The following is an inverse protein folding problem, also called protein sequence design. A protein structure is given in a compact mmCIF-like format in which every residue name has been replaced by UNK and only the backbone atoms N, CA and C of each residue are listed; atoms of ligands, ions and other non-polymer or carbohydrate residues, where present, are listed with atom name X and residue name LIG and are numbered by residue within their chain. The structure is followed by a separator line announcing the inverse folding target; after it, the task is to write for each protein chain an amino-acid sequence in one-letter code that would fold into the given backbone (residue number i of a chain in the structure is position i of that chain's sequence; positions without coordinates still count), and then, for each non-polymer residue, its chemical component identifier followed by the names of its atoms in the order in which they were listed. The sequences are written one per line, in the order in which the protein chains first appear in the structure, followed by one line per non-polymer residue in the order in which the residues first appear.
data_IF_489331070341
#
_entry.id   IF_489331070341
#
_cell.length_a   1.000
_cell.length_b   1.000
_cell.length_c   1.000
_cell.angle_alpha   90.00
_cell.angle_beta   90.00
_cell.angle_gamma   90.00
#
_symmetry.space_group_name_H-M   'P 1'
#
loop_
_entity.id
_entity.type
_entity.pdbx_description
1 polymer ?
#
# COMPACT_ATOMS: atom_id res chain seq x y z
N UNK A 1 -6.26 17.09 -22.66
CA UNK A 1 -7.25 18.09 -21.79
C UNK A 1 -6.48 18.15 -20.18
N UNK A 2 -6.23 19.11 -19.32
CA UNK A 2 -5.82 18.31 -18.42
C UNK A 2 -6.85 18.19 -17.14
N UNK A 3 -6.81 17.31 -16.35
CA UNK A 3 -7.65 17.11 -14.76
C UNK A 3 -6.95 18.22 -14.18
N UNK A 4 -7.43 19.03 -14.04
CA UNK A 4 -7.53 20.28 -13.41
C UNK A 4 -8.58 19.63 -12.19
N UNK A 5 -8.10 19.46 -10.82
CA UNK A 5 -9.12 19.66 -9.52
C UNK A 5 -10.41 19.78 -9.46
N UNK A 6 -11.59 18.78 -9.78
CA UNK A 6 -12.90 19.06 -9.41
C UNK A 6 -12.71 18.92 -7.97
N UNK A 7 -11.97 19.78 -7.19
CA UNK A 7 -12.46 20.71 -5.94
C UNK A 7 -12.62 21.56 -6.06
N UNK A 8 -12.97 22.42 -7.39
CA UNK A 8 -12.75 24.02 -7.27
C UNK A 8 -14.29 24.58 -7.86
N UNK A 9 -15.16 23.58 -7.13
CA UNK A 9 -16.77 24.33 -7.44
C UNK A 9 -17.24 24.67 -6.31
N UNK A 10 -16.46 24.62 -5.19
CA UNK A 10 -17.33 25.13 -3.40
C UNK A 10 -16.71 26.70 -3.18
N UNK A 11 -15.41 27.43 -3.87
CA UNK A 11 -14.77 28.52 -3.20
C UNK A 11 -13.51 27.87 -1.91
N UNK A 12 -13.77 26.78 -1.23
CA UNK A 12 -13.79 26.30 -0.24
C UNK A 12 -11.70 27.04 -0.48
N UNK A 13 -11.07 27.26 1.02
CA UNK A 13 -9.64 27.03 0.92
C UNK A 13 -8.94 25.33 0.58
N UNK A 14 -8.26 25.98 -0.48
CA UNK A 14 -7.34 24.40 -0.91
C UNK A 14 -6.22 24.22 -0.10
N UNK A 15 -6.22 23.36 0.62
CA UNK A 15 -4.58 22.86 1.14
C UNK A 15 -4.33 21.37 0.19
N UNK A 16 -3.02 21.01 0.56
CA UNK A 16 -2.28 19.88 0.12
C UNK A 16 -1.95 18.92 0.66
N UNK A 17 -2.27 17.60 0.53
CA UNK A 17 -1.64 16.07 0.91
C UNK A 17 -0.26 15.92 0.05
N UNK A 18 0.95 16.01 0.39
CA UNK A 18 1.64 15.77 -0.32
C UNK A 18 2.73 14.51 0.85
N UNK A 19 2.51 13.40 0.10
CA UNK A 19 3.14 12.14 0.33
C UNK A 19 4.81 11.99 -0.54
N UNK A 20 5.86 11.85 0.65
CA UNK A 20 7.12 11.86 0.01
C UNK A 20 7.46 10.61 0.27
N UNK A 21 8.21 10.41 -1.11
CA UNK A 21 9.15 9.33 -1.29
C UNK A 21 10.04 9.41 -0.17
N UNK A 22 10.50 7.80 0.94
CA UNK A 22 11.18 8.19 1.61
C UNK A 22 12.19 6.84 2.26
N UNK A 23 12.82 6.87 3.65
CA UNK A 23 13.54 5.55 3.60
C UNK A 23 13.05 4.96 5.31
N UNK A 24 13.67 4.09 6.00
CA UNK A 24 13.80 3.79 7.47
C UNK A 24 14.56 5.09 7.86
N UNK A 25 15.59 5.31 7.52
CA UNK A 25 16.77 5.96 7.93
C UNK A 25 16.21 7.77 8.11
N UNK A 26 15.72 7.99 7.20
CA UNK A 26 15.07 9.52 6.91
C UNK A 26 14.16 9.21 8.08
N UNK A 27 13.40 8.35 8.25
CA UNK A 27 11.81 8.45 8.99
C UNK A 27 12.78 8.51 10.23
N UNK A 28 13.59 8.03 10.47
CA UNK A 28 14.26 7.55 12.23
C UNK A 28 14.83 9.71 12.67
N UNK A 29 15.16 9.79 11.49
CA UNK A 29 16.05 11.08 11.69
C UNK A 29 15.10 11.91 12.18
N UNK A 30 13.56 12.43 10.88
CA UNK A 30 12.72 13.19 11.23
C UNK A 30 12.22 13.04 12.57
N UNK A 31 11.49 11.78 12.86
CA UNK A 31 10.90 11.73 14.16
C UNK A 31 12.00 11.96 15.73
N UNK A 32 13.23 11.55 15.32
CA UNK A 32 14.17 11.95 16.13
C UNK A 32 14.33 13.79 16.45
N UNK A 33 14.34 14.02 15.91
CA UNK A 33 13.34 16.08 15.71
C UNK A 33 12.29 16.26 16.34
N UNK A 34 11.30 15.40 16.26
CA UNK A 34 9.74 15.90 16.30
C UNK A 34 9.86 14.86 18.12
N UNK A 35 10.59 14.54 18.62
CA UNK A 35 10.23 13.47 19.98
C UNK A 35 10.13 14.81 20.61
N UNK A 36 10.36 16.52 20.59
CA UNK A 36 10.07 17.26 21.48
C UNK A 36 8.47 17.68 21.20
N UNK A 37 7.89 17.18 20.34
CA UNK A 37 6.39 17.14 20.21
C UNK A 37 5.46 16.48 20.16
N UNK A 38 5.93 14.88 20.16
CA UNK A 38 4.93 13.91 20.10
C UNK A 38 4.62 13.51 22.14
N UNK A 39 4.32 14.53 23.29
CA UNK A 39 4.24 13.88 24.34
C UNK A 39 2.67 13.32 24.89
N UNK A 40 2.02 12.95 23.31
CA UNK A 40 0.63 12.56 24.03
C UNK A 40 0.44 11.27 24.01
N UNK A 41 0.85 10.54 23.55
CA UNK A 41 0.68 8.84 23.23
C UNK A 41 1.49 7.97 24.33
N UNK A 42 0.57 6.90 24.68
CA UNK A 42 1.25 6.24 25.81
C UNK A 42 2.85 5.70 26.04
N UNK A 43 3.72 5.92 26.94
CA UNK A 43 4.98 5.49 27.04
C UNK A 43 5.86 4.88 26.87
N UNK A 44 5.36 3.56 26.26
CA UNK A 44 5.93 2.37 25.88
C UNK A 44 5.98 2.02 24.66
N UNK A 45 6.23 2.98 23.57
CA UNK A 45 6.34 3.20 22.33
C UNK A 45 7.51 4.08 21.85
N UNK A 46 7.81 5.25 22.46
CA UNK A 46 8.49 5.92 21.69
C UNK A 46 10.16 5.75 21.75
N UNK A 47 10.45 4.40 21.27
CA UNK A 47 11.55 3.69 20.93
C UNK A 47 11.92 3.52 19.17
N UNK A 48 10.71 3.30 19.19
CA UNK A 48 10.88 2.16 17.62
C UNK A 48 9.97 3.11 16.29
N UNK A 49 10.40 2.73 15.53
CA UNK A 49 9.31 3.31 13.76
C UNK A 49 8.28 2.00 14.68
N UNK A 50 7.37 2.02 13.57
CA UNK A 50 6.43 0.82 13.19
C UNK A 50 6.07 1.13 11.61
N UNK A 51 5.49 -0.05 11.16
CA UNK A 51 5.39 0.34 9.77
C UNK A 51 3.69 0.14 10.00
N UNK A 52 2.91 -0.06 8.79
CA UNK A 52 1.30 0.12 9.46
C UNK A 52 0.71 -1.33 9.63
N UNK A 53 1.67 -1.82 9.64
CA UNK A 53 1.49 -2.96 10.38
C UNK A 53 1.45 -3.59 11.93
N UNK A 54 2.68 -2.73 12.31
CA UNK A 54 2.84 -2.46 14.14
C UNK A 54 3.99 -3.01 14.21
N UNK A 55 4.58 -3.50 12.86
CA UNK A 55 6.31 -3.89 12.69
C UNK A 55 7.60 -3.06 12.63
N UNK A 56 8.65 -3.39 13.64
CA UNK A 56 9.37 -2.33 13.62
C UNK A 56 10.70 -2.30 12.07
N UNK A 57 10.44 -1.53 11.14
CA UNK A 57 11.66 -1.14 10.07
C UNK A 57 12.62 -1.92 9.94
N UNK A 58 13.20 -1.32 11.49
CA UNK A 58 14.85 -1.86 11.76
C UNK A 58 14.94 -2.99 12.01
N UNK A 59 14.27 -4.03 12.11
CA UNK A 59 14.07 -5.78 12.59
C UNK A 59 13.37 -6.49 11.42
N UNK A 60 12.87 -5.61 10.46
CA UNK A 60 12.17 -6.90 9.58
C UNK A 60 13.32 -7.80 9.61
N UNK A 61 12.50 -9.55 9.11
CA UNK A 61 13.28 -10.67 8.71
C UNK A 61 12.69 -11.52 10.13
N UNK A 62 12.97 -13.14 10.21
CA UNK A 62 12.56 -14.04 11.42
C UNK A 62 13.83 -14.19 12.08
N UNK A 63 14.97 -13.27 11.55
CA UNK A 63 16.41 -13.57 12.53
C UNK A 63 17.05 -14.83 12.56
N UNK A 64 18.62 -14.71 12.63
CA UNK A 64 19.64 -15.84 12.34
C UNK A 64 19.04 -16.68 12.81
N UNK A 65 18.93 -18.08 12.09
CA UNK A 65 19.10 -19.54 13.00
C UNK A 65 18.20 -20.54 13.08
N UNK A 66 17.35 -19.83 11.68
CA UNK A 66 15.77 -20.51 11.21
C UNK A 66 16.22 -21.78 9.75
N UNK A 67 17.12 -21.61 9.66
CA UNK A 67 18.58 -22.19 8.63
C UNK A 67 18.44 -21.60 7.10
N UNK A 68 17.92 -20.38 7.06
CA UNK A 68 17.48 -19.98 5.40
C UNK A 68 18.32 -18.54 5.75
N UNK A 69 18.53 -18.40 4.46
CA UNK A 69 19.12 -16.29 4.11
C UNK A 69 17.98 -15.60 4.25
N UNK A 70 18.19 -14.46 5.25
CA UNK A 70 17.19 -13.48 5.04
C UNK A 70 17.24 -12.39 3.77
N UNK A 71 16.37 -12.34 2.79
CA UNK A 71 16.75 -11.36 1.20
C UNK A 71 15.50 -10.60 1.53
N UNK A 72 16.31 -9.40 1.21
CA UNK A 72 15.12 -7.70 1.14
C UNK A 72 15.54 -7.16 -0.42
N UNK A 73 14.25 -7.28 -1.00
CA UNK A 73 14.10 -5.90 -2.07
C UNK A 73 13.56 -4.83 -1.33
N UNK A 74 13.82 -3.70 -1.88
CA UNK A 74 13.25 -2.24 -1.87
C UNK A 74 12.65 -2.44 -3.27
N UNK A 75 11.30 -1.94 -3.61
CA UNK A 75 10.51 -1.76 -4.51
C UNK A 75 11.45 -0.05 -5.15
N UNK A 76 11.40 -0.23 -6.77
CA UNK A 76 11.71 0.93 -7.01
C UNK A 76 10.66 2.05 -7.29
N UNK A 77 9.52 2.03 -7.07
CA UNK A 77 8.22 2.71 -6.85
C UNK A 77 7.00 2.25 -6.49
N UNK A 78 6.43 2.75 -5.57
CA UNK A 78 5.16 2.75 -5.18
C UNK A 78 3.99 3.36 -5.28
N UNK A 79 2.72 2.83 -5.28
CA UNK A 79 0.88 3.72 -5.08
C UNK A 79 0.45 3.12 -4.37
N UNK A 80 -0.60 4.31 -3.61
CA UNK A 80 -1.40 3.88 -2.96
C UNK A 80 -2.89 4.48 -3.45
N UNK A 81 -3.81 3.85 -3.89
CA UNK A 81 -5.02 4.14 -4.15
C UNK A 81 -6.18 4.30 -2.96
N UNK A 82 -5.98 6.03 -2.91
CA UNK A 82 -6.59 6.60 -1.60
C UNK A 82 -8.00 6.84 -2.29
N UNK A 83 -8.97 5.97 -1.12
CA UNK A 83 -10.30 6.68 -1.11
C UNK A 83 -10.80 7.99 -0.66
N UNK A 84 -10.30 8.42 0.71
CA UNK A 84 -10.92 8.89 1.68
C UNK A 84 -9.30 9.58 2.57
N UNK A 85 -9.65 11.15 2.71
CA UNK A 85 -8.74 11.06 3.77
C UNK A 85 -9.71 12.01 4.86
N UNK A 86 -9.67 11.81 6.37
CA UNK A 86 -10.25 12.47 7.21
C UNK A 86 -9.22 12.86 8.40
N UNK A 87 -10.32 13.91 8.92
CA UNK A 87 -9.15 13.97 10.29
C UNK A 87 -10.09 14.36 11.64
N UNK A 88 -9.33 14.31 12.64
CA UNK A 88 -10.38 13.68 13.78
C UNK A 88 -9.67 14.74 14.83
N UNK A 89 -10.27 15.20 16.02
CA UNK A 89 -10.45 15.82 16.85
C UNK A 89 -9.27 15.47 17.85
N UNK A 90 -9.17 15.96 18.69
CA UNK A 90 -8.22 15.48 19.87
C UNK A 90 -9.57 15.32 20.71
N UNK A 91 -9.13 13.84 21.81
CA UNK A 91 -10.33 13.15 22.75
C UNK A 91 -10.59 14.91 23.78
N UNK A 92 -10.34 15.96 24.22
CA UNK A 92 -10.45 16.47 24.82
C UNK A 92 -11.45 17.90 24.00
N UNK A 93 -11.48 18.07 22.68
CA UNK A 93 -12.32 18.76 21.70
C UNK A 93 -13.86 17.55 21.11
N UNK A 94 -13.51 16.73 21.54
CA UNK A 94 -15.09 16.07 21.21
C UNK A 94 -14.48 14.78 20.11
N UNK A 95 -13.89 14.73 19.86
CA UNK A 95 -12.94 13.17 18.96
C UNK A 95 -12.86 12.12 19.68
N UNK A 96 -12.60 11.14 18.88
CA UNK A 96 -12.66 9.95 19.39
C UNK A 96 -11.27 8.99 20.08
N UNK A 97 -11.11 8.54 20.98
CA UNK A 97 -9.88 8.08 21.81
C UNK A 97 -8.92 7.41 20.64
N UNK A 98 -8.09 7.49 21.11
CA UNK A 98 -6.50 7.15 20.26
C UNK A 98 -6.85 5.57 19.82
N UNK A 99 -7.40 4.56 18.59
CA UNK A 99 -7.40 3.77 18.65
C UNK A 99 -8.99 3.06 18.69
N UNK A 100 -9.97 4.04 18.56
CA UNK A 100 -11.01 4.24 18.68
C UNK A 100 -11.53 4.66 17.57
N UNK A 101 -10.91 5.29 16.15
CA UNK A 101 -11.40 5.80 14.94
C UNK A 101 -12.23 5.26 14.30
N UNK A 102 -13.01 5.93 13.68
CA UNK A 102 -13.87 5.49 12.61
C UNK A 102 -13.92 6.29 11.71
N UNK A 103 -14.54 5.86 10.16
CA UNK A 103 -15.47 6.88 9.51
C UNK A 103 -16.43 7.54 10.07
N UNK A 104 -17.11 7.18 10.86
CA UNK A 104 -18.54 7.97 11.36
C UNK A 104 -18.14 8.79 12.31
N UNK A 105 -17.38 9.15 13.20
CA UNK A 105 -16.63 9.63 14.31
C UNK A 105 -15.37 10.78 13.25
N UNK A 106 -15.06 10.70 12.12
CA UNK A 106 -14.35 11.38 11.97
C UNK A 106 -14.65 12.96 11.73
N UNK A 107 -13.99 13.87 12.34
CA UNK A 107 -14.56 15.15 12.25
C UNK A 107 -14.94 15.64 11.24
N UNK A 108 -13.70 15.76 10.19
CA UNK A 108 -13.99 16.20 9.30
C UNK A 108 -13.00 15.08 7.95
N UNK A 109 -14.09 14.83 6.63
CA UNK A 109 -13.52 14.64 5.16
C UNK A 109 -12.70 15.81 4.62
N UNK A 110 -11.26 15.67 4.84
CA UNK A 110 -10.47 16.43 3.62
C UNK A 110 -10.26 16.00 2.20
N UNK A 111 -10.29 14.88 1.74
CA UNK A 111 -10.65 14.30 0.64
C UNK A 111 -11.30 13.15 0.44
N UNK A 112 -12.15 13.07 -0.16
CA UNK A 112 -12.81 11.97 -1.23
C UNK A 112 -12.88 11.84 -2.77
N UNK A 113 -12.65 10.92 -3.09
CA UNK A 113 -12.03 10.06 -4.80
C UNK A 113 -13.86 10.22 -4.76
N UNK A 114 -14.59 9.84 -4.60
CA UNK A 114 -16.17 9.50 -4.98
C UNK A 114 -16.37 11.15 -5.69
N UNK A 115 -16.31 12.13 -5.25
CA UNK A 115 -16.90 13.98 -5.36
C UNK A 115 -16.37 14.02 -6.87
N UNK A 116 -15.54 13.39 -7.63
CA UNK A 116 -15.31 13.26 -8.78
C UNK A 116 -15.91 12.80 -9.61
N UNK A 117 -16.80 11.86 -9.65
CA UNK A 117 -17.82 11.55 -10.06
C UNK A 117 -19.35 11.78 -10.17
N UNK A 118 -20.23 11.96 -11.30
CA UNK A 118 -21.29 12.49 -11.28
C UNK A 118 -22.21 12.01 -10.43
N UNK A 119 -22.27 10.87 -10.74
CA UNK A 119 -23.84 9.73 -10.00
C UNK A 119 -23.28 8.54 -9.25
N UNK A 120 -23.01 9.39 -7.96
CA UNK A 120 -22.23 8.41 -6.83
C UNK A 120 -23.90 8.24 -5.87
N UNK A 121 -24.15 7.27 -6.03
CA UNK A 121 -25.40 7.05 -4.51
C UNK A 121 -24.77 6.75 -3.35
N UNK A 122 -24.47 7.97 -2.53
CA UNK A 122 -24.37 7.73 -1.06
C UNK A 122 -24.40 7.09 -0.39
N UNK A 123 -25.59 6.32 -0.56
CA UNK A 123 -26.51 5.47 0.38
C UNK A 123 -25.76 4.14 0.23
N UNK A 124 -25.66 3.57 -0.76
CA UNK A 124 -25.27 2.26 -0.95
C UNK A 124 -23.31 2.24 -1.53
N UNK A 125 -22.85 3.57 -1.77
CA UNK A 125 -21.43 3.63 -1.74
C UNK A 125 -20.29 2.93 -0.66
N UNK A 126 -19.61 2.16 -0.64
CA UNK A 126 -18.41 1.85 0.21
C UNK A 126 -17.35 2.90 0.06
N UNK A 127 -16.81 2.77 1.18
CA UNK A 127 -16.06 3.31 1.52
C UNK A 127 -14.36 3.75 0.17
N UNK A 128 -14.46 2.36 0.05
CA UNK A 128 -13.59 2.36 -0.99
C UNK A 128 -13.57 2.06 -2.59
N UNK A 129 -15.12 2.22 -3.15
CA UNK A 129 -15.55 1.91 -4.41
C UNK A 129 -15.08 3.11 -5.41
N UNK A 130 -14.75 3.69 -5.11
CA UNK A 130 -13.62 4.86 -5.58
C UNK A 130 -12.08 5.36 -4.92
N UNK A 131 -11.57 5.05 -5.70
CA UNK A 131 -10.08 5.76 -5.16
C UNK A 131 -9.24 6.80 -6.55
N UNK A 132 -8.42 7.17 -5.89
CA UNK A 132 -7.36 8.02 -7.21
C UNK A 132 -5.89 7.84 -6.75
N UNK A 133 -5.33 7.51 -7.60
CA UNK A 133 -4.20 6.82 -7.63
C UNK A 133 -3.00 7.53 -7.57
N UNK A 134 -2.41 7.72 -6.25
CA UNK A 134 -1.01 8.21 -5.56
C UNK A 134 -0.32 7.51 -6.18
N UNK A 135 0.58 8.06 -6.92
CA UNK A 135 2.28 7.34 -7.56
C UNK A 135 3.51 8.46 -6.68
N UNK A 136 4.10 7.09 -6.04
CA UNK A 136 5.38 7.21 -5.61
C UNK A 136 6.58 6.75 -6.03
N UNK A 137 7.44 7.50 -7.39
CA UNK A 137 8.32 7.76 -7.55
C UNK A 137 9.67 7.80 -7.85
N UNK A 138 10.90 7.12 -7.94
CA UNK A 138 12.22 8.23 -7.47
C UNK A 138 12.32 9.49 -8.25
N UNK A 139 11.85 9.60 -9.16
CA UNK A 139 12.26 10.77 -10.11
C UNK A 139 11.30 12.41 -9.46
N UNK A 140 10.13 12.35 -9.01
CA UNK A 140 9.62 13.31 -8.34
C UNK A 140 9.48 13.45 -6.83
N UNK A 141 10.23 12.28 -6.62
CA UNK A 141 9.51 11.98 -4.83
C UNK A 141 8.50 12.25 -4.60
N UNK A 142 7.64 12.95 -4.83
CA UNK A 142 6.20 13.60 -4.30
C UNK A 142 5.33 13.35 -4.78
N UNK A 143 4.45 12.45 -4.30
CA UNK A 143 3.06 12.34 -4.68
C UNK A 143 2.17 14.05 -4.32
N UNK A 144 0.71 14.20 -5.00
CA UNK A 144 -0.11 15.01 -4.33
C UNK A 144 -1.40 14.77 -4.44
N UNK A 145 -2.20 15.35 -3.10
CA UNK A 145 -3.60 15.42 -3.59
C UNK A 145 -4.10 16.73 -3.08
N UNK A 146 -4.98 17.10 -3.24
CA UNK A 146 -5.60 18.44 -2.67
C UNK A 146 -6.89 17.98 -2.16
N UNK A 147 -6.17 18.79 -1.14
CA UNK A 147 -7.78 18.36 0.07
C UNK A 147 -8.15 19.57 0.92
N UNK A 148 -9.47 19.98 1.37
CA UNK A 148 -10.01 20.57 1.93
C UNK A 148 -9.04 20.77 3.03
N UNK A 149 -9.14 22.32 3.38
CA UNK A 149 -8.29 23.05 4.73
C UNK A 149 -9.11 22.65 5.93
N UNK A 150 -8.14 22.45 6.58
CA UNK A 150 -9.16 22.18 8.46
C UNK A 150 -8.93 24.04 8.77
N UNK A 151 -10.31 24.19 8.72
CA UNK A 151 -9.98 25.94 9.40
C UNK A 151 -9.36 26.69 10.37
N UNK A 152 -8.71 27.66 10.32
CA UNK A 152 -7.58 28.05 10.96
C UNK A 152 -7.65 28.13 12.76
N UNK A 153 -9.14 28.56 12.86
CA UNK A 153 -9.75 28.91 14.04
C UNK A 153 -9.28 27.72 14.85
N UNK A 154 -9.89 26.48 14.30
CA UNK A 154 -9.92 24.92 14.61
C UNK A 154 -8.92 24.19 14.61
N UNK A 155 -7.75 24.41 14.06
CA UNK A 155 -6.12 23.74 13.67
C UNK A 155 -5.88 23.03 14.98
N UNK A 156 -5.70 23.56 15.82
CA UNK A 156 -5.46 23.23 17.02
C UNK A 156 -6.18 22.29 17.89
N UNK A 157 -7.70 21.98 17.13
CA UNK A 157 -8.28 20.97 17.64
C UNK A 157 -8.25 19.37 17.20
N UNK A 158 -7.50 19.01 16.23
CA UNK A 158 -7.33 18.08 15.55
C UNK A 158 -6.22 17.69 16.00
N UNK A 159 -5.52 16.46 16.27
CA UNK A 159 -4.50 16.10 16.48
C UNK A 159 -4.30 14.36 16.07
N UNK A 160 -5.12 13.79 15.18
CA UNK A 160 -4.99 12.90 14.01
C UNK A 160 -5.40 13.09 12.62
N UNK A 161 -5.01 12.50 11.87
CA UNK A 161 -5.52 12.15 9.97
C UNK A 161 -5.89 10.73 9.96
N UNK A 162 -6.63 10.38 9.20
CA UNK A 162 -7.16 8.81 8.70
C UNK A 162 -7.17 8.88 7.37
N UNK A 163 -6.16 8.11 6.75
CA UNK A 163 -5.94 7.67 5.33
C UNK A 163 -6.98 6.40 5.19
N UNK A 164 -7.34 6.46 4.32
CA UNK A 164 -8.29 5.26 3.70
C UNK A 164 -7.84 5.26 2.19
N UNK A 165 -7.05 3.93 1.84
CA UNK A 165 -6.43 3.19 0.75
C UNK A 165 -7.47 1.79 0.61
N UNK A 166 -7.77 2.08 -0.78
CA UNK A 166 -8.23 0.34 -1.30
C UNK A 166 -7.26 -0.54 -1.45
N UNK A 167 -5.79 -0.02 -1.93
CA UNK A 167 -4.74 -0.93 -2.06
C UNK A 167 -3.67 -0.27 -2.18
N UNK A 168 -2.34 -0.60 -1.68
CA UNK A 168 -1.14 -0.46 -2.31
C UNK A 168 -0.22 -1.24 -3.03
N UNK A 169 0.45 -0.80 -4.66
CA UNK A 169 1.03 -1.54 -5.00
C UNK A 169 2.36 -1.07 -5.05
N UNK A 170 3.54 -1.93 -5.04
CA UNK A 170 4.88 -2.24 -5.52
C UNK A 170 5.40 -2.22 -6.69
N UNK A 171 5.97 -1.65 -7.11
CA UNK A 171 6.91 -1.90 -8.35
C UNK A 171 8.52 -2.18 -8.41
N UNK A 172 8.86 -3.56 -8.71
CA UNK A 172 10.22 -3.97 -8.08
C UNK A 172 11.23 -3.76 -9.96
N UNK A 173 12.67 -3.46 -9.21
CA UNK A 173 13.41 -3.64 -10.71
C UNK A 173 13.61 -4.91 -11.27
N UNK A 174 13.47 -5.14 -12.76
CA UNK A 174 13.91 -6.51 -13.17
C UNK A 174 15.09 -6.98 -13.14
N UNK A 175 15.99 -6.47 -12.11
CA UNK A 175 17.45 -6.99 -11.77
C UNK A 175 17.41 -7.63 -10.50
N UNK A 176 16.29 -7.33 -9.41
CA UNK A 176 15.92 -7.86 -8.29
C UNK A 176 14.59 -8.88 -8.66
N UNK A 177 13.65 -9.00 -9.64
CA UNK A 177 12.76 -9.38 -9.66
C UNK A 177 12.87 -9.89 -10.99
N UNK A 178 13.58 -11.01 -11.61
CA UNK A 178 13.57 -11.46 -13.13
C UNK A 178 12.51 -11.56 -13.97
N UNK A 179 11.32 -12.51 -12.92
CA UNK A 179 10.06 -12.73 -13.37
C UNK A 179 8.82 -11.27 -13.79
N UNK A 180 8.60 -11.13 -14.44
CA UNK A 180 7.90 -10.03 -14.93
C UNK A 180 5.94 -9.91 -14.17
N UNK A 181 5.87 -11.50 -13.83
CA UNK A 181 4.61 -11.69 -13.37
C UNK A 181 4.55 -11.56 -11.87
N UNK A 182 6.06 -10.93 -10.98
CA UNK A 182 5.64 -10.64 -9.86
C UNK A 182 6.49 -8.68 -9.89
N UNK A 183 6.67 -8.67 -11.04
CA UNK A 183 7.31 -7.03 -10.52
C UNK A 183 6.58 -6.12 -10.33
N UNK A 184 5.29 -6.39 -9.86
CA UNK A 184 3.82 -5.26 -9.58
C UNK A 184 3.23 -6.13 -8.72
N UNK A 185 3.10 -5.84 -7.57
CA UNK A 185 2.85 -6.54 -6.31
C UNK A 185 1.91 -5.76 -5.63
N UNK A 186 0.53 -6.04 -5.02
CA UNK A 186 -0.49 -4.97 -4.42
C UNK A 186 -0.65 -5.97 -3.81
N UNK A 187 -0.98 -4.68 -1.97
CA UNK A 187 -1.51 -5.32 -0.95
C UNK A 187 -2.92 -4.54 -0.90
N UNK A 188 -3.77 -6.06 -0.84
CA UNK A 188 -5.30 -5.45 -0.12
C UNK A 188 -5.52 -4.75 0.92
N UNK A 189 -5.84 -3.81 1.24
CA UNK A 189 -6.65 -2.74 2.38
C UNK A 189 -8.16 -2.59 2.22
N UNK A 190 -8.58 -2.37 1.23
CA UNK A 190 -10.12 -2.09 1.69
C UNK A 190 -11.03 -1.83 0.69
N UNK A 191 -10.62 -2.28 -0.84
CA UNK A 191 -10.82 -3.06 -2.04
C UNK A 191 -12.09 -3.55 -1.70
N UNK A 192 -12.09 -5.14 -1.64
CA UNK A 192 -13.32 -6.02 -1.30
C UNK A 192 -13.02 -6.37 -0.15
N UNK A 193 -13.95 -6.78 0.54
CA UNK A 193 -13.65 -7.09 2.23
C UNK A 193 -13.13 -8.87 2.68
N UNK A 194 -13.52 -9.53 1.37
CA UNK A 194 -13.11 -10.89 1.06
C UNK A 194 -11.84 -11.19 0.71
N UNK A 195 -11.01 -9.51 0.19
CA UNK A 195 -9.72 -9.95 -0.20
C UNK A 195 -8.74 -9.05 0.26
N UNK A 196 -9.00 -8.49 1.42
CA UNK A 196 -8.35 -7.49 2.50
C UNK A 196 -7.58 -8.47 2.58
N UNK A 197 -6.18 -8.37 3.39
CA UNK A 197 -4.81 -8.92 3.62
C UNK A 197 -4.64 -9.75 2.00
N UNK A 198 -4.71 -10.36 1.09
CA UNK A 198 -4.28 -10.82 -0.02
C UNK A 198 -3.42 -10.09 -0.80
N UNK A 199 -2.24 -10.48 -0.91
CA UNK A 199 -1.24 -10.14 -1.55
C UNK A 199 -1.78 -10.43 -3.33
N UNK A 200 -1.98 -9.62 -4.18
CA UNK A 200 -2.24 -9.90 -5.95
C UNK A 200 -1.04 -9.71 -6.94
N UNK A 201 -1.21 -10.37 -7.52
CA UNK A 201 0.36 -9.20 -8.54
C UNK A 201 -0.59 -8.87 -9.67
N UNK A 202 0.13 -7.84 -10.50
CA UNK A 202 -0.71 -7.31 -11.87
C UNK A 202 -0.58 -8.60 -13.23
N UNK A 203 -1.21 -9.09 -13.95
CA UNK A 203 -0.84 -10.21 -15.30
C UNK A 203 -1.73 -8.59 -16.28
N UNK A 204 -0.63 -8.13 -16.99
CA UNK A 204 -1.54 -7.77 -18.25
C UNK A 204 -1.51 -8.38 -19.30
N UNK A 205 -2.37 -7.89 -19.86
CA UNK A 205 -2.94 -8.23 -21.36
C UNK A 205 -1.88 -7.77 -22.35
N UNK A 206 -1.68 -8.56 -23.64
CA UNK A 206 -1.10 -7.97 -24.73
C UNK A 206 -1.75 -6.18 -25.39
N UNK A 207 -2.30 -5.97 -24.95
CA UNK A 207 -2.89 -4.61 -25.42
C UNK A 207 -1.99 -4.19 -24.53
N UNK A 208 -1.69 -4.04 -23.80
CA UNK A 208 -0.86 -2.98 -23.02
C UNK A 208 0.26 -2.55 -23.63
N UNK A 209 0.88 -1.18 -23.14
CA UNK A 209 2.72 -0.66 -23.36
C UNK A 209 3.24 -1.71 -23.29
N UNK A 210 4.50 -1.99 -23.96
CA UNK A 210 6.01 -2.93 -23.78
C UNK A 210 6.32 -2.34 -22.52
N UNK A 211 6.34 -1.16 -21.95
CA UNK A 211 7.11 -0.67 -21.28
C UNK A 211 6.78 -0.72 -19.68
N UNK A 212 5.32 -1.22 -19.47
CA UNK A 212 5.37 -1.65 -18.43
C UNK A 212 5.79 -2.46 -17.86
N UNK A 213 6.26 -3.56 -18.55
CA UNK A 213 7.15 -4.78 -18.36
C UNK A 213 8.59 -4.24 -17.52
N UNK A 214 9.19 -2.82 -17.71
CA UNK A 214 10.52 -2.17 -17.58
C UNK A 214 10.35 -1.06 -16.79
N UNK A 215 9.11 -0.37 -16.58
CA UNK A 215 9.29 0.64 -16.18
C UNK A 215 8.16 0.88 -15.48
N UNK A 216 8.07 1.62 -13.99
CA UNK A 216 6.80 1.64 -13.27
C UNK A 216 6.38 3.06 -13.78
N UNK A 217 7.03 3.81 -14.47
CA UNK A 217 6.22 5.19 -15.16
C UNK A 217 5.26 5.01 -15.85
N UNK A 218 5.08 3.73 -16.75
CA UNK A 218 4.14 3.62 -17.41
C UNK A 218 2.79 3.56 -16.96
N UNK A 219 2.67 2.31 -15.55
CA UNK A 219 1.85 1.91 -14.83
C UNK A 219 1.10 3.20 -13.83
N UNK A 220 2.18 4.14 -13.26
CA UNK A 220 2.10 5.07 -12.40
C UNK A 220 1.97 6.55 -12.89
N UNK A 221 1.83 6.70 -14.25
CA UNK A 221 1.11 8.03 -14.76
C UNK A 221 1.94 9.44 -14.31
N UNK A 222 3.01 9.63 -14.17
CA UNK A 222 3.99 10.61 -13.94
C UNK A 222 3.40 12.59 -15.03
N UNK A 223 2.58 12.27 -15.25
CA UNK A 223 2.33 13.68 -15.53
C UNK A 223 1.46 13.05 -17.13
N UNK A 224 0.54 14.06 -17.63
CA UNK A 224 -0.21 13.44 -18.89
C UNK A 224 0.50 13.95 -20.36
N UNK A 225 1.14 13.03 -20.71
CA UNK A 225 1.52 12.72 -21.93
C UNK A 225 0.81 11.43 -22.83
N UNK A 226 -0.55 11.50 -23.28
CA UNK A 226 -0.72 10.86 -24.61
C UNK A 226 -0.56 9.44 -24.87
N UNK A 227 -0.14 8.64 -23.97
CA UNK A 227 -0.30 7.16 -24.24
C UNK A 227 -1.19 6.28 -23.99
N UNK A 228 -1.95 6.98 -23.33
CA UNK A 228 -3.44 6.74 -23.49
C UNK A 228 -4.13 7.50 -24.45
N UNK A 229 -3.60 6.83 -25.92
CA UNK A 229 -4.27 7.03 -27.09
C UNK A 229 -6.01 6.59 -26.49
N UNK A 230 -6.95 7.77 -26.58
CA UNK A 230 -8.28 7.30 -26.69
C UNK A 230 -8.98 5.56 -27.81
N UNK A 231 -8.82 4.76 -27.33
CA UNK A 231 -9.07 3.21 -27.61
C UNK A 231 -7.94 2.28 -27.29
N UNK A 232 -6.86 2.57 -25.99
CA UNK A 232 -5.95 1.00 -25.60
C UNK A 232 -6.20 0.99 -24.38
N UNK A 233 -7.51 0.60 -24.11
CA UNK A 233 -7.54 -0.33 -22.59
C UNK A 233 -6.47 -1.14 -22.02
N UNK A 234 -5.46 -0.89 -21.65
CA UNK A 234 -4.46 -1.41 -21.30
C UNK A 234 -5.91 -2.76 -19.82
N UNK A 235 -5.75 -3.71 -20.39
CA UNK A 235 -6.49 -4.59 -19.41
C UNK A 235 -5.47 -5.40 -18.46
N UNK A 236 -5.67 -5.08 -16.60
CA UNK A 236 -4.89 -6.37 -16.42
C UNK A 236 -5.92 -7.16 -15.54
N UNK A 237 -5.31 -8.32 -14.93
CA UNK A 237 -5.63 -8.85 -13.97
C UNK A 237 -5.13 -9.63 -12.52
N UNK A 238 -5.60 -9.87 -11.69
CA UNK A 238 -5.33 -10.51 -10.77
C UNK A 238 -4.27 -11.71 -11.66
N UNK A 239 -2.90 -11.76 -10.81
CA UNK A 239 -2.26 -13.44 -10.10
C UNK A 239 -2.52 -13.70 -9.21
N UNK A 240 -3.05 -14.58 -8.61
CA UNK A 240 -3.09 -15.01 -7.07
C UNK A 240 -1.49 -16.20 -6.78
N UNK A 241 -1.03 -15.61 -5.98
CA UNK A 241 0.09 -16.73 -5.30
C UNK A 241 -0.05 -17.76 -4.45
N UNK A 242 -0.27 -18.78 -4.39
CA UNK A 242 -0.06 -19.73 -3.42
C UNK A 242 1.43 -19.41 -2.38
N UNK A 243 0.40 -19.46 -1.21
CA UNK A 243 1.56 -19.29 0.08
C UNK A 243 2.44 -20.16 0.34
N UNK A 244 2.09 -21.47 -0.21
CA UNK A 244 2.92 -22.84 -0.01
C UNK A 244 4.21 -23.33 -1.05
N UNK A 245 3.94 -22.23 -2.08
CA UNK A 245 4.79 -22.59 -2.78
C UNK A 245 5.80 -21.36 -3.40
N UNK A 246 5.26 -20.41 -3.46
CA UNK A 246 5.41 -19.04 -4.28
C UNK A 246 4.71 -19.01 -5.59
N UNK A 247 3.93 -20.19 -6.25
CA UNK A 247 3.78 -20.08 -7.49
C UNK A 247 2.55 -19.81 -7.82
N UNK A 248 1.34 -19.61 -8.90
CA UNK A 248 0.52 -18.60 -9.17
C UNK A 248 -0.30 -19.84 -8.86
N UNK A 249 -1.75 -19.60 -8.57
CA UNK A 249 -2.80 -20.02 -8.49
C UNK A 249 -3.82 -20.62 -9.27
N UNK A 250 -4.83 -21.49 -9.18
CA UNK A 250 -5.68 -21.56 -10.61
C UNK A 250 -6.50 -20.79 -10.34
N UNK A 251 -6.51 -19.12 -10.24
CA UNK A 251 -7.26 -18.20 -10.01
C UNK A 251 -8.34 -17.83 -11.62
N UNK A 252 -7.15 -18.14 -12.76
CA UNK A 252 -7.73 -18.26 -14.01
C UNK A 252 -7.14 -19.31 -15.10
N UNK A 253 -8.31 -19.95 -15.69
CA UNK A 253 -7.44 -21.01 -16.39
C UNK A 253 -6.66 -20.21 -17.66
N UNK A 254 -7.36 -18.85 -17.70
CA UNK A 254 -6.71 -18.35 -18.93
C UNK A 254 -5.05 -18.14 -19.22
N UNK A 255 -4.84 -17.50 -17.91
CA UNK A 255 -3.28 -17.42 -17.91
C UNK A 255 -1.99 -18.88 -18.11
N UNK A 256 -3.08 -19.63 -18.48
CA UNK A 256 -2.02 -21.14 -18.73
C UNK A 256 -2.34 -21.52 -20.02
N UNK A 257 -4.15 -21.62 -19.84
CA UNK A 257 -4.32 -21.87 -21.48
C UNK A 257 -3.83 -21.39 -22.76
N UNK A 258 -3.82 -19.73 -22.67
CA UNK A 258 -3.73 -18.97 -23.11
C UNK A 258 -2.85 -18.15 -22.82
N UNK A 259 -1.37 -18.44 -22.61
CA UNK A 259 -0.36 -17.32 -22.24
C UNK A 259 -0.35 -16.04 -23.13
N UNK A 260 0.01 -16.76 -24.66
CA UNK A 260 -0.24 -15.25 -25.45
C UNK A 260 -0.93 -14.53 -25.62
N UNK A 261 -2.34 -14.24 -24.72
CA UNK A 261 -3.16 -13.22 -24.53
C UNK A 261 -2.55 -11.99 -23.62
N UNK A 262 -1.21 -12.12 -22.94
CA UNK A 262 -0.96 -11.90 -21.60
C UNK A 262 0.53 -11.47 -21.86
N UNK A 263 1.36 -10.15 -21.74
CA UNK A 263 2.22 -9.75 -21.28
C UNK A 263 3.38 -10.53 -20.68
N UNK A 264 3.00 -10.88 -19.48
CA UNK A 264 3.63 -11.48 -18.44
C UNK A 264 2.53 -12.20 -17.69
N UNK A 265 2.89 -13.38 -18.70
CA UNK A 265 1.92 -14.79 -18.26
C UNK A 265 2.64 -15.18 -17.16
N UNK A 266 1.94 -15.90 -15.89
CA UNK A 266 2.74 -16.61 -15.07
C UNK A 266 3.61 -17.87 -15.84
N UNK A 267 4.58 -18.33 -15.73
CA UNK A 267 5.48 -19.80 -15.92
C UNK A 267 5.23 -20.81 -15.39
N UNK A 268 4.92 -21.30 -13.77
CA UNK A 268 5.04 -22.12 -13.22
C UNK A 268 3.50 -21.98 -12.24
N UNK A 269 2.61 -22.81 -12.77
CA UNK A 269 1.83 -23.88 -12.07
C UNK A 269 1.57 -25.13 -11.23
N UNK A 270 1.02 -25.40 -10.02
CA UNK A 270 1.54 -26.68 -9.63
C UNK A 270 -0.18 -27.48 -9.73
N UNK A 271 -1.09 -27.09 -10.34
CA UNK A 271 -2.63 -27.21 -10.58
C UNK A 271 -2.88 -26.75 -9.04
N UNK A 272 -2.96 -25.98 -7.84
CA UNK A 272 -3.43 -25.93 -6.82
C UNK A 272 -4.20 -24.84 -6.96
N UNK A 273 -5.49 -25.22 -6.82
CA UNK A 273 -7.12 -24.49 -6.57
C UNK A 273 -6.81 -22.79 -5.91
N UNK A 274 -7.30 -21.91 -6.80
CA UNK A 274 -7.13 -20.83 -6.16
C UNK A 274 -8.62 -21.18 -4.43
N UNK A 275 -7.90 -20.84 -3.38
CA UNK A 275 -9.22 -21.11 -1.95
C UNK A 275 -8.03 -20.20 -1.23
N UNK A 276 -9.55 -19.27 -0.67
CA UNK A 276 -8.54 -18.19 0.38
C UNK A 276 -7.78 -18.68 1.69
N UNK A 277 -7.43 -20.05 2.07
CA UNK A 277 -6.65 -20.53 3.01
C UNK A 277 -5.47 -20.36 2.45
N UNK A 278 -4.88 -20.96 0.64
CA UNK A 278 -4.03 -21.05 -0.32
C UNK A 278 -3.00 -19.73 -0.40
N UNK A 279 -4.48 -19.15 -0.36
CA UNK A 279 -3.75 -17.27 -1.04
C UNK A 279 -2.76 -16.49 -0.20
N UNK A 280 -1.58 -16.24 -0.63
CA UNK A 280 -0.76 -15.86 -0.29
C UNK A 280 -0.76 -14.03 0.41
N UNK A 281 -0.50 -13.73 1.63
CA UNK A 281 -1.14 -13.11 2.60
C UNK A 281 -0.13 -12.11 3.22
N UNK A 282 -0.47 -10.62 3.16
CA UNK A 282 0.82 -10.38 4.03
C UNK A 282 0.59 -9.65 5.64
N UNK A 283 1.35 -9.65 6.38
CA UNK A 283 1.07 -9.51 8.11
C UNK A 283 0.18 -7.78 7.84
N UNK A 284 -1.32 -8.17 7.92
CA UNK A 284 -2.06 -7.27 8.24
C UNK A 284 -2.37 -6.69 9.62
N UNK A 285 -2.63 -5.85 9.99
CA UNK A 285 -2.61 -4.77 11.41
C UNK A 285 -3.33 -5.40 12.27
N UNK A 286 -2.98 -5.84 13.59
CA UNK A 286 -4.37 -6.85 14.24
C UNK A 286 -5.54 -5.68 14.22
N UNK A 287 -5.73 -4.50 14.19
CA UNK A 287 -7.10 -3.52 14.33
C UNK A 287 -7.81 -3.94 12.86
N UNK A 288 -6.91 -4.65 11.74
CA UNK A 288 -7.70 -4.87 10.55
C UNK A 288 -8.15 -5.96 10.81
N UNK A 289 -8.40 -7.00 11.64
CA UNK A 289 -8.37 -8.50 11.69
C UNK A 289 -9.97 -8.48 12.39
N UNK A 290 -10.21 -7.44 13.17
CA UNK A 290 -11.73 -7.14 13.72
C UNK A 290 -12.83 -6.34 13.61
N UNK A 291 -12.59 -6.01 12.14
CA UNK A 291 -13.42 -5.12 11.39
C UNK A 291 -14.37 -5.72 10.43
N UNK A 292 -15.71 -5.23 10.87
CA UNK A 292 -16.92 -5.81 9.87
C UNK A 292 -16.50 -5.54 7.93
N UNK A 293 -17.73 -6.44 7.44
CA UNK A 293 -17.29 -6.44 5.89
C UNK A 293 -17.32 -4.97 5.45
N UNK A 294 -18.07 -4.26 6.03
CA UNK A 294 -18.62 -2.59 5.65
C UNK A 294 -17.19 -1.61 6.74
N UNK A 295 -16.81 -2.26 7.24
CA UNK A 295 -15.64 -1.56 8.14
C UNK A 295 -14.47 -1.10 7.46
N UNK A 296 -13.92 0.37 6.72
CA UNK A 296 -12.72 0.37 6.62
C UNK A 296 -11.41 0.11 7.59
N UNK A 297 -10.60 -0.64 6.82
CA UNK A 297 -9.17 -0.06 8.04
C UNK A 297 -8.86 1.85 7.51
N UNK A 298 -8.75 2.13 8.46
CA UNK A 298 -8.43 3.14 8.54
C UNK A 298 -6.97 3.39 8.94
N UNK A 299 -5.96 3.99 8.45
CA UNK A 299 -4.28 4.45 8.36
C UNK A 299 -4.78 5.63 9.27
N UNK A 300 -4.21 5.43 10.66
CA UNK A 300 -4.26 6.52 11.40
C UNK A 300 -3.00 7.58 11.71
N UNK A 301 -2.34 8.28 11.20
CA UNK A 301 -1.28 9.21 11.84
C UNK A 301 -1.76 10.17 12.55
N UNK A 302 -0.47 10.59 13.80
CA UNK A 302 -0.88 12.06 14.51
C UNK A 302 -0.49 13.14 13.74
N UNK A 303 -1.23 14.11 13.42
CA UNK A 303 -0.95 15.53 13.24
C UNK A 303 -0.02 16.14 14.10
N UNK A 304 1.39 16.49 13.95
CA UNK A 304 2.47 17.36 14.93
C UNK A 304 1.65 18.02 15.55
N UNK A 305 2.30 19.34 16.63
CA UNK A 305 1.69 20.19 16.63
C UNK A 305 1.91 21.53 15.76
N UNK A 306 1.41 22.09 14.94
CA UNK A 306 1.42 23.24 13.70
C UNK A 306 0.71 23.65 12.86
N UNK A 307 0.76 24.27 11.67
CA UNK A 307 0.01 24.74 11.15
C UNK A 307 -0.91 23.71 9.86
N UNK A 308 -1.87 23.31 10.24
CA UNK A 308 -2.56 22.06 9.49
C UNK A 308 -3.10 22.54 8.22
N UNK A 309 -2.40 24.17 7.27
CA UNK A 309 -2.88 24.43 5.96
C UNK A 309 -2.44 23.16 4.50
N UNK A 310 -1.18 22.17 5.25
CA UNK A 310 -0.61 21.47 4.02
C UNK A 310 -0.35 19.97 5.09
N UNK A 311 -0.48 18.83 4.68
CA UNK A 311 -0.05 17.70 5.07
C UNK A 311 1.00 17.23 4.81
N UNK A 312 1.91 16.89 5.12
CA UNK A 312 3.11 16.25 4.77
C UNK A 312 3.72 15.18 5.23
N UNK A 313 3.52 13.76 4.27
CA UNK A 313 3.47 12.28 4.67
C UNK A 313 4.74 11.74 4.08
N UNK A 314 6.26 11.52 5.28
CA UNK A 314 6.50 10.79 4.49
C UNK A 314 6.36 9.20 4.91
N UNK A 315 6.64 8.42 3.05
CA UNK A 315 6.72 7.68 2.97
C UNK A 315 7.88 6.31 3.02
N UNK A 316 8.21 5.48 3.84
CA UNK A 316 9.43 4.46 3.54
C UNK A 316 8.59 2.97 3.18
N UNK A 317 9.66 3.10 1.97
CA UNK A 317 9.28 1.38 0.91
C UNK A 317 10.48 0.85 0.76
N UNK A 318 11.53 1.19 1.79
CA UNK A 318 12.92 -0.13 1.99
C UNK A 318 12.37 -1.27 2.62
N UNK A 319 12.80 -2.23 1.90
CA UNK A 319 13.47 -3.53 2.34
C UNK A 319 11.87 -4.16 2.63
N UNK A 320 10.75 -3.94 1.71
CA UNK A 320 9.36 -4.28 2.03
C UNK A 320 8.90 -5.39 1.53
N UNK A 321 9.55 -6.36 0.34
CA UNK A 321 10.14 -7.70 0.55
C UNK A 321 10.49 -8.20 0.41
N UNK A 322 10.85 -9.31 1.64
CA UNK A 322 11.15 -10.58 2.31
C UNK A 322 10.75 -11.49 1.88
N UNK A 323 11.94 -12.48 1.85
CA UNK A 323 11.82 -13.92 1.56
C UNK A 323 13.29 -14.79 2.04
N UNK A 324 13.10 -16.17 2.32
CA UNK A 324 14.07 -16.96 2.74
C UNK A 324 14.33 -17.62 1.62
N UNK A 325 15.95 -17.46 1.59
CA UNK A 325 16.33 -18.26 0.37
C UNK A 325 17.89 -18.44 0.48
N UNK A 326 18.19 -19.76 0.20
CA UNK A 326 19.30 -20.17 0.25
C UNK A 326 20.17 -20.04 -1.27
N UNK A 327 19.81 -19.16 -2.30
CA UNK A 327 20.34 -18.83 -3.34
C UNK A 327 21.38 -17.47 -3.34
N UNK A 328 22.37 -17.59 -4.16
CA UNK A 328 23.48 -16.77 -3.97
C UNK A 328 23.27 -15.37 -4.97
N UNK A 329 22.34 -15.63 -5.69
CA UNK A 329 22.22 -14.54 -6.42
C UNK A 329 21.34 -13.03 -6.27
N UNK A 330 20.66 -13.44 -4.87
CA UNK A 330 20.33 -12.64 -4.21
C UNK A 330 19.07 -11.83 -4.82
N UNK A 331 18.17 -12.57 -6.05
CA UNK A 331 17.09 -12.24 -6.63
C UNK A 331 15.75 -13.19 -6.46
N UNK A 332 14.51 -12.28 -6.59
CA UNK A 332 13.46 -13.19 -6.37
C UNK A 332 13.00 -13.78 -7.20
N UNK A 333 12.68 -15.46 -7.28
CA UNK A 333 12.27 -15.94 -8.77
C UNK A 333 11.64 -17.03 -8.18
N UNK A 334 10.58 -17.06 -7.36
CA UNK A 334 10.32 -18.37 -6.81
C UNK A 334 9.87 -19.46 -8.32
N UNK A 335 9.68 -18.97 -9.37
CA UNK A 335 8.97 -19.82 -10.26
C UNK A 335 10.48 -20.63 -10.54
N UNK A 336 11.08 -20.14 -11.11
CA UNK A 336 12.62 -20.25 -11.70
C UNK A 336 13.52 -21.05 -10.50
N UNK A 337 13.40 -20.23 -10.08
CA UNK A 337 14.19 -21.16 -8.51
C UNK A 337 13.30 -21.55 -7.15
N UNK A 338 13.66 -23.05 -6.77
CA UNK A 338 12.42 -23.42 -6.08
C UNK A 338 13.29 -22.98 -4.81
N UNK A 339 14.12 -22.54 -4.44
CA UNK A 339 15.21 -22.70 -3.22
C UNK A 339 14.17 -20.53 -2.72
N UNK A 340 14.02 -20.25 -3.35
CA UNK A 340 13.13 -18.69 -3.46
C UNK A 340 12.23 -18.95 -2.98
N UNK A 341 11.39 -20.54 -2.84
CA UNK A 341 10.24 -20.70 -2.86
C UNK A 341 9.33 -20.93 -0.89
N UNK A 342 8.35 -20.15 -1.07
CA UNK A 342 7.75 -19.92 0.57
C UNK A 342 7.31 -21.32 0.81
N UNK A 343 7.01 -22.08 1.75
CA UNK A 343 6.61 -22.92 2.19
C UNK A 343 5.83 -22.82 3.12
N UNK A 344 4.42 -22.11 3.39
CA UNK A 344 3.49 -21.38 4.45
C UNK A 344 2.52 -22.42 4.20
N UNK A 345 1.93 -23.27 5.65
CA UNK A 345 0.70 -23.86 5.66
C UNK A 345 -0.90 -23.37 5.35
N UNK A 346 -0.65 -22.01 5.40
CA UNK A 346 -1.68 -20.61 5.01
C UNK A 346 -1.12 -19.56 4.91
N UNK A 347 -2.14 -18.84 4.34
CA UNK A 347 -1.73 -18.01 3.95
C UNK A 347 -1.30 -16.28 5.09
N UNK A 348 -1.66 -17.25 6.63
CA UNK A 348 -1.97 -16.57 7.37
C UNK A 348 -0.09 -16.93 8.43
N UNK A 349 0.45 -17.73 7.67
CA UNK A 349 1.62 -18.20 8.74
C UNK A 349 2.96 -17.73 7.95
N UNK A 350 3.24 -17.10 7.16
CA UNK A 350 4.26 -16.14 7.07
C UNK A 350 4.94 -15.58 8.09
N UNK A 351 6.22 -15.19 8.12
CA UNK A 351 6.60 -14.94 9.62
C UNK A 351 6.49 -15.33 10.61
N UNK A 352 5.35 -16.22 11.12
CA UNK A 352 4.60 -16.88 12.28
C UNK A 352 5.21 -18.16 12.48
N UNK A 353 6.08 -18.60 11.52
CA UNK A 353 6.88 -19.72 11.82
C UNK A 353 8.66 -19.63 11.42
N UNK A 354 9.56 -19.01 12.48
CA UNK A 354 10.94 -19.04 11.81
C UNK A 354 11.72 -20.33 11.55
N UNK A 355 11.10 -21.39 11.61
CA UNK A 355 11.12 -22.93 10.68
C UNK A 355 10.80 -23.02 9.65
N UNK A 356 10.06 -22.36 8.61
CA UNK A 356 9.47 -22.26 7.55
C UNK A 356 10.26 -21.59 6.61
N UNK A 357 10.24 -21.45 5.10
CA UNK A 357 10.60 -20.31 4.18
C UNK A 357 9.51 -19.33 4.35
N UNK A 358 10.11 -18.13 4.89
CA UNK A 358 8.71 -17.01 4.57
C UNK A 358 9.04 -16.45 3.20
N UNK A 359 7.64 -15.74 2.93
CA UNK A 359 7.65 -14.85 1.86
C UNK A 359 6.67 -13.74 2.44
N UNK A 360 7.25 -12.49 2.44
CA UNK A 360 6.20 -11.73 2.65
C UNK A 360 6.64 -10.04 2.06
N UNK A 361 5.31 -9.53 1.80
CA UNK A 361 5.41 -8.23 1.57
C UNK A 361 5.05 -6.94 2.95
N UNK A 362 6.01 -6.17 3.06
CA UNK A 362 5.22 -5.38 4.59
C UNK A 362 4.71 -4.14 4.08
N UNK A 363 3.63 -3.47 4.98
CA UNK A 363 3.38 -2.36 4.74
C UNK A 363 4.49 -1.07 4.61
N UNK A 364 4.03 0.38 4.22
CA UNK A 364 5.25 1.15 4.25
C UNK A 364 5.24 1.25 5.77
N UNK A 365 5.75 2.16 6.01
CA UNK A 365 6.08 3.27 7.74
C UNK A 365 5.67 4.72 6.74
N UNK A 366 4.47 5.05 7.34
CA UNK A 366 4.19 6.34 6.93
C UNK A 366 4.59 7.55 8.16
N UNK A 367 5.34 8.28 7.93
CA UNK A 367 5.12 9.56 9.52
C UNK A 367 4.83 10.84 8.81
N UNK A 368 4.15 11.47 9.35
CA UNK A 368 3.62 12.60 8.93
C UNK A 368 4.64 13.57 9.98
N UNK A 369 4.76 14.59 8.96
CA UNK A 369 6.02 15.74 9.05
C UNK A 369 5.55 17.26 9.01
N UNK A 370 5.56 18.18 9.58
CA UNK A 370 5.33 19.64 9.20
C UNK A 370 6.18 19.94 8.58
N UNK A 371 5.73 21.46 7.42
CA UNK A 371 6.63 22.01 6.52
C UNK A 371 6.62 23.18 7.35
#
# INVERSE_FOLDING_TARGET
MALAQILASSGEPQGKAEFRLSNTDALLSARSSNVQQFRTLSATSYGFLADLSGDNPQNYGDGTGDGFTDHFITPIAAALDICQIVAYKSREKGGPEPGSETLENASLILYDAAVIFQDVNEKERRPCDYADRLSLVPEKRTGRVDIKTIPTDQRADYDRIGIIASSLTYAFSPNDVPEDAYRYMTLELNGRPTDRGNIITDIFYNGCPNSFLNSPKSYFNEGTTNDWVEGNTCTVRPGMIDSNSGTFLLNSEEYFASPNNYKNPPIVNLGVADTESKRLKYKTPSSMNALGANDPYIMVLNLGEGNVSNLVLDVSIDNVLFWDSNAQDNQFSPQLDAQDRPNATSGADNLANTSRKNMILHLPTILSSQK
#
